data_IF_917201737310
#
_entry.id   IF_917201737310
#
_cell.length_a   1.000
_cell.length_b   1.000
_cell.length_c   1.000
_cell.angle_alpha   90.00
_cell.angle_beta   90.00
_cell.angle_gamma   90.00
#
_symmetry.space_group_name_H-M   'P 1'
#
loop_
_entity.id
_entity.type
_entity.pdbx_description
1 polymer ?
#
# COMPACT_ATOMS: atom_id res chain seq x y z
N UNK A 1 -24.01 7.84 -10.43
CA UNK A 1 -23.76 7.18 -9.61
C UNK A 1 -22.35 8.54 -9.09
N UNK A 2 -22.58 9.15 -7.76
CA UNK A 2 -21.20 9.81 -7.46
C UNK A 2 -20.63 8.80 -5.99
N UNK A 3 -19.23 8.61 -6.21
CA UNK A 3 -18.69 8.47 -5.64
C UNK A 3 -17.76 9.59 -4.73
N UNK A 4 -18.55 8.68 -3.39
CA UNK A 4 -18.38 9.98 -2.49
C UNK A 4 -16.89 10.77 -1.50
N UNK A 5 -16.85 11.14 -2.52
CA UNK A 5 -15.07 11.82 -2.38
C UNK A 5 -14.99 12.17 -0.75
N UNK A 6 -15.82 12.63 -0.12
CA UNK A 6 -16.18 13.43 1.13
C UNK A 6 -15.70 12.44 2.33
N UNK A 7 -15.68 11.27 2.12
CA UNK A 7 -15.18 9.90 2.90
C UNK A 7 -14.22 9.33 2.80
N UNK A 8 -13.81 9.28 1.41
CA UNK A 8 -12.80 8.88 1.36
C UNK A 8 -11.63 9.93 1.65
N UNK A 9 -12.04 11.29 1.87
CA UNK A 9 -11.09 12.61 2.22
C UNK A 9 -10.80 12.36 3.80
N UNK A 10 -11.88 11.86 3.97
CA UNK A 10 -11.84 11.85 5.83
C UNK A 10 -11.10 11.00 6.23
N UNK A 11 -11.29 9.64 5.98
CA UNK A 11 -10.70 8.36 5.92
C UNK A 11 -8.97 8.48 5.64
N UNK A 12 -8.48 9.30 4.48
CA UNK A 12 -7.23 9.80 4.48
C UNK A 12 -7.18 10.75 5.17
N UNK A 13 -8.05 12.17 5.56
CA UNK A 13 -7.44 12.96 6.88
C UNK A 13 -6.94 12.60 7.90
N UNK A 14 -7.68 11.23 8.53
CA UNK A 14 -7.30 10.53 9.73
C UNK A 14 -5.92 9.87 9.49
N UNK A 15 -5.68 8.96 8.32
CA UNK A 15 -4.30 9.16 8.24
C UNK A 15 -3.41 9.48 8.39
N UNK A 16 -3.61 10.73 8.00
CA UNK A 16 -2.49 11.59 7.93
C UNK A 16 -2.24 12.68 9.42
N UNK A 17 -3.09 12.28 10.53
CA UNK A 17 -2.97 12.23 12.16
C UNK A 17 -2.32 11.15 12.85
N UNK A 18 -2.51 10.09 12.03
CA UNK A 18 -2.56 8.73 12.81
C UNK A 18 -1.42 8.07 13.21
N UNK A 19 -0.70 8.97 14.70
CA UNK A 19 0.18 8.35 15.28
C UNK A 19 0.59 6.93 15.27
N UNK A 20 0.38 5.80 14.23
CA UNK A 20 0.64 4.50 13.94
C UNK A 20 2.03 3.97 14.16
N UNK A 21 2.01 2.97 14.30
CA UNK A 21 3.88 2.94 14.12
C UNK A 21 3.70 1.78 13.35
N UNK A 22 2.41 1.17 13.03
CA UNK A 22 2.45 0.14 11.70
C UNK A 22 1.61 0.15 10.71
N UNK A 23 1.50 -0.19 9.32
CA UNK A 23 1.02 -0.02 7.96
C UNK A 23 -0.37 -0.12 7.99
N UNK A 24 -1.58 0.37 7.79
CA UNK A 24 -2.88 0.52 7.50
C UNK A 24 -3.07 -0.83 6.55
N UNK A 25 -3.99 -1.59 6.94
CA UNK A 25 -4.81 -2.46 6.57
C UNK A 25 -5.87 -2.27 5.54
N UNK A 26 -5.60 -2.54 4.22
CA UNK A 26 -6.86 -2.06 3.36
C UNK A 26 -7.77 -2.67 3.37
N UNK A 27 -8.30 -4.02 4.03
CA UNK A 27 -9.48 -4.11 4.62
C UNK A 27 -10.08 -3.20 6.26
N UNK A 28 -9.39 -2.75 6.74
CA UNK A 28 -9.96 -1.60 7.54
C UNK A 28 -10.06 -0.31 7.37
N UNK A 29 -9.23 0.26 6.00
CA UNK A 29 -9.29 0.99 4.98
C UNK A 29 -10.78 1.22 4.47
N UNK A 30 -10.80 0.22 3.69
CA UNK A 30 -12.32 0.06 3.45
C UNK A 30 -13.57 -0.13 3.79
N UNK A 31 -12.93 -0.63 5.12
CA UNK A 31 -14.09 -0.77 6.49
C UNK A 31 -15.29 -1.58 5.54
N UNK A 32 -16.73 -1.21 6.00
CA UNK A 32 -17.94 -1.66 5.06
C UNK A 32 -18.24 -1.04 3.68
N UNK A 33 -17.09 -0.29 3.82
CA UNK A 33 -17.47 0.54 2.01
C UNK A 33 -17.59 -0.89 0.77
N UNK A 34 -18.67 -0.88 0.01
CA UNK A 34 -18.12 -2.17 -0.94
C UNK A 34 -17.27 -1.71 -2.14
N UNK A 35 -16.67 -2.31 -3.06
CA UNK A 35 -15.93 -2.11 -4.16
C UNK A 35 -16.57 -2.34 -5.45
N UNK A 36 -16.87 -1.49 -5.63
CA UNK A 36 -17.83 -1.19 -7.10
C UNK A 36 -17.36 -1.69 -8.19
N UNK A 37 -16.11 -1.09 -8.39
CA UNK A 37 -15.31 -0.98 -9.32
C UNK A 37 -13.59 -1.67 -9.36
N UNK A 38 -12.96 -2.56 -10.00
CA UNK A 38 -11.94 -3.10 -9.67
C UNK A 38 -11.22 -3.05 -11.19
N UNK A 39 -10.27 -2.19 -11.37
CA UNK A 39 -9.74 -1.56 -12.57
C UNK A 39 -8.25 -1.67 -12.78
N UNK A 40 -7.80 -2.60 -13.90
CA UNK A 40 -6.07 -2.79 -13.56
C UNK A 40 -5.60 -1.45 -15.18
N UNK A 41 -4.75 -0.59 -14.14
CA UNK A 41 -4.08 -0.21 -15.31
C UNK A 41 -2.65 0.38 -15.29
N UNK A 42 -2.54 -1.26 -15.42
CA UNK A 42 -1.25 -1.50 -16.19
C UNK A 42 0.04 -1.07 -14.91
N UNK A 43 1.47 -1.15 -15.90
CA UNK A 43 2.79 -0.51 -14.84
C UNK A 43 2.76 0.66 -14.59
N UNK A 44 3.22 1.66 -13.60
CA UNK A 44 3.39 2.98 -13.46
C UNK A 44 4.40 3.00 -12.23
N UNK A 45 4.75 4.47 -12.41
CA UNK A 45 5.86 4.85 -11.84
C UNK A 45 5.15 5.61 -10.71
N UNK A 46 5.17 4.69 -9.20
CA UNK A 46 4.23 5.16 -8.05
C UNK A 46 5.05 6.14 -6.86
N UNK A 47 4.97 6.92 -6.22
CA UNK A 47 5.75 7.92 -5.17
C UNK A 47 5.69 6.69 -4.41
N UNK A 48 6.79 7.01 -3.59
CA UNK A 48 6.52 5.80 -2.26
C UNK A 48 5.85 6.68 -0.97
N UNK A 49 5.84 8.10 -1.54
CA UNK A 49 5.18 8.86 -0.17
C UNK A 49 3.61 8.22 0.16
N UNK A 50 3.53 7.99 -1.50
CA UNK A 50 1.46 7.24 -1.46
C UNK A 50 1.54 6.06 -0.75
N UNK A 51 2.50 5.00 -0.75
CA UNK A 51 2.28 3.92 -0.45
C UNK A 51 2.41 3.83 0.94
N UNK A 52 1.17 3.79 1.72
CA UNK A 52 0.89 3.66 3.27
C UNK A 52 0.58 2.44 3.79
N UNK A 53 -0.18 1.74 3.21
CA UNK A 53 -0.76 0.01 3.35
C UNK A 53 -0.04 -0.81 3.22
N UNK A 54 -1.11 -1.99 3.51
CA UNK A 54 -0.75 -3.74 2.90
C UNK A 54 -2.17 -4.27 2.48
N UNK A 55 -2.19 -4.64 1.73
CA UNK A 55 -3.85 -5.40 1.01
C UNK A 55 -3.86 -6.68 2.09
N UNK A 56 -2.37 -7.61 2.49
CA UNK A 56 -2.42 -7.91 3.18
C UNK A 56 -2.97 -7.78 5.29
N UNK A 57 -3.56 -8.58 5.83
CA UNK A 57 -3.44 -7.81 7.46
C UNK A 57 -2.33 -9.07 8.02
N UNK A 58 -1.77 -10.10 7.47
CA UNK A 58 -1.17 -10.60 7.93
C UNK A 58 0.03 -9.83 7.93
N UNK A 59 0.59 -9.29 7.21
CA UNK A 59 2.20 -8.50 6.74
C UNK A 59 1.92 -7.16 7.35
N UNK A 60 0.69 -6.36 7.97
CA UNK A 60 0.89 -5.33 8.57
C UNK A 60 1.36 -5.59 9.92
N UNK A 61 2.12 -7.02 10.55
CA UNK A 61 2.59 -6.70 11.70
C UNK A 61 4.23 -7.05 11.05
N UNK A 62 4.73 -7.60 10.24
CA UNK A 62 5.81 -7.82 9.67
C UNK A 62 6.86 -6.20 9.18
N UNK A 63 6.09 -5.38 9.30
CA UNK A 63 6.49 -3.52 8.94
C UNK A 63 6.24 -2.68 10.06
N UNK A 64 6.61 -2.35 9.59
CA UNK A 64 6.46 -0.99 10.37
C UNK A 64 5.89 0.31 9.03
N UNK A 65 5.46 1.50 9.73
CA UNK A 65 4.87 2.71 8.60
C UNK A 65 6.06 2.97 7.40
N UNK A 66 6.81 2.98 7.35
CA UNK A 66 8.10 2.70 6.57
C UNK A 66 8.03 1.74 5.55
N UNK A 67 7.77 0.88 5.56
CA UNK A 67 8.20 -0.43 5.61
C UNK A 67 9.58 -1.51 5.63
N UNK A 68 9.90 -0.94 7.10
CA UNK A 68 11.03 -1.65 7.48
C UNK A 68 10.85 -2.70 8.27
N UNK A 69 11.54 -3.91 8.05
CA UNK A 69 11.16 -4.84 8.54
C UNK A 69 11.26 -4.74 10.52
N UNK A 70 10.21 -5.91 11.20
CA UNK A 70 10.34 -5.46 12.26
C UNK A 70 10.53 -6.92 12.82
N UNK A 71 11.10 -8.14 12.17
CA UNK A 71 11.09 -9.07 12.48
C UNK A 71 12.40 -9.42 11.71
N UNK A 72 13.38 -10.65 12.66
CA UNK A 72 14.90 -11.33 12.08
C UNK A 72 14.58 -12.03 10.80
N UNK A 73 13.66 -12.61 10.85
CA UNK A 73 13.14 -13.87 9.39
C UNK A 73 13.31 -12.90 8.65
N UNK A 74 12.70 -11.75 8.49
CA UNK A 74 12.80 -10.90 7.32
C UNK A 74 13.56 -10.64 6.71
N UNK A 75 14.94 -10.41 7.74
CA UNK A 75 16.11 -9.90 7.71
C UNK A 75 16.86 -10.70 5.95
N UNK A 76 17.22 -11.43 6.16
CA UNK A 76 17.83 -12.28 5.41
C UNK A 76 17.51 -12.37 3.68
N UNK A 77 16.05 -11.89 3.55
CA UNK A 77 14.87 -11.90 2.39
C UNK A 77 15.51 -9.99 2.09
N UNK A 78 15.46 -9.65 2.49
CA UNK A 78 15.91 -8.08 2.46
C UNK A 78 17.20 -8.12 2.06
N UNK A 79 18.07 -8.32 2.94
CA UNK A 79 19.36 -8.79 2.50
C UNK A 79 19.74 -9.27 0.75
N UNK A 80 18.80 -9.69 0.35
CA UNK A 80 19.17 -10.72 -0.89
C UNK A 80 18.34 -9.57 -1.83
N UNK A 81 17.50 -9.05 -1.53
CA UNK A 81 17.00 -7.95 -2.25
C UNK A 81 17.59 -6.96 -2.33
N UNK A 82 18.33 -6.43 -1.29
CA UNK A 82 18.85 -5.02 -1.23
C UNK A 82 20.56 -5.97 -2.51
N UNK A 83 20.82 -6.57 -1.67
CA UNK A 83 22.15 -6.75 -2.52
C UNK A 83 22.12 -7.19 -4.14
N UNK A 84 20.98 -7.10 -4.41
CA UNK A 84 20.77 -7.84 -6.02
C UNK A 84 20.43 -6.55 -6.49
N UNK A 85 19.55 -5.56 -5.94
CA UNK A 85 19.35 -4.11 -6.32
C UNK A 85 20.60 -3.00 -6.45
N UNK A 86 21.38 -3.66 -5.49
CA UNK A 86 22.57 -2.52 -5.43
C UNK A 86 23.65 -3.16 -6.55
N UNK A 87 23.54 -4.39 -6.71
CA UNK A 87 24.73 -5.01 -7.98
C UNK A 87 24.38 -4.42 -9.71
N UNK A 88 22.70 -3.71 -9.58
CA UNK A 88 21.99 -3.35 -10.57
C UNK A 88 21.42 -4.52 -11.22
N UNK A 89 20.36 -5.25 -10.65
CA UNK A 89 19.70 -6.41 -10.74
C UNK A 89 18.17 -5.91 -11.19
N UNK A 90 17.73 -5.60 -12.19
CA UNK A 90 16.46 -5.35 -12.19
C UNK A 90 15.51 -5.95 -11.49
N UNK A 91 14.85 -5.53 -10.61
CA UNK A 91 13.61 -6.11 -9.60
C UNK A 91 12.05 -6.07 -10.71
N UNK A 92 11.49 -7.18 -10.18
CA UNK A 92 9.94 -7.15 -10.77
C UNK A 92 9.24 -6.14 -10.00
N UNK A 93 8.01 -5.51 -10.74
CA UNK A 93 7.32 -4.20 -10.25
C UNK A 93 6.83 -4.73 -9.15
N UNK A 94 6.41 -3.97 -7.67
CA UNK A 94 5.51 -4.34 -7.24
C UNK A 94 3.98 -4.19 -7.52
N UNK A 95 3.51 -4.92 -6.53
CA UNK A 95 1.57 -4.97 -7.19
C UNK A 95 1.45 -4.36 -5.97
N UNK A 96 0.30 -3.21 -6.33
CA UNK A 96 -0.01 -2.42 -6.02
C UNK A 96 -1.54 -2.54 -5.61
N UNK A 97 -2.15 -1.46 -5.14
CA UNK A 97 -3.92 -1.71 -4.92
C UNK A 97 -4.20 -0.38 -4.71
N UNK A 98 -5.08 0.82 -5.37
CA UNK A 98 -5.30 2.56 -5.37
C UNK A 98 -6.96 2.56 -5.33
N UNK A 99 -6.64 3.02 -3.92
CA UNK A 99 -7.76 3.25 -3.30
C UNK A 99 -8.12 5.01 -3.03
N UNK A 100 -8.43 5.56 -3.39
CA UNK A 100 -8.49 7.23 -3.48
C UNK A 100 -6.97 7.55 -3.70
N UNK A 101 -6.12 8.46 -3.67
CA UNK A 101 -4.72 8.71 -3.00
C UNK A 101 -3.58 7.50 -2.85
N UNK A 102 -4.22 6.50 -2.24
CA UNK A 102 -3.54 5.71 -1.61
C UNK A 102 -3.24 4.39 -1.96
N UNK A 103 -1.48 4.09 -1.77
CA UNK A 103 -1.27 2.81 -2.83
C UNK A 103 -1.14 1.61 -1.63
N UNK A 104 -1.94 0.63 -1.47
CA UNK A 104 -1.60 -0.76 -0.72
C UNK A 104 -0.81 -1.44 -1.22
N UNK A 105 -0.18 -2.66 -0.71
CA UNK A 105 0.80 -3.08 -1.26
C UNK A 105 0.42 -4.37 -1.27
N UNK A 106 0.01 -5.16 -2.32
CA UNK A 106 -0.04 -6.37 -2.37
C UNK A 106 0.97 -7.72 -2.49
N UNK A 107 1.91 -7.24 -3.60
CA UNK A 107 3.28 -8.09 -3.11
C UNK A 107 4.29 -7.29 -3.26
N UNK A 108 5.58 -7.41 -2.53
CA UNK A 108 7.03 -6.55 -2.94
C UNK A 108 7.23 -5.73 -1.62
N UNK A 109 6.47 -5.72 -0.16
CA UNK A 109 6.75 -4.94 0.31
C UNK A 109 8.30 -5.18 0.85
N UNK A 110 9.02 -5.95 0.82
CA UNK A 110 10.65 -6.11 0.88
C UNK A 110 11.27 -4.71 -0.49
N UNK A 111 10.69 -5.04 -1.29
CA UNK A 111 11.26 -4.18 -2.26
C UNK A 111 10.67 -2.22 -1.81
N UNK A 112 9.56 -2.27 -1.71
CA UNK A 112 9.61 -1.06 -1.03
C UNK A 112 10.30 -0.64 0.25
N UNK A 113 10.10 -1.66 1.28
CA UNK A 113 11.61 -1.25 2.00
C UNK A 113 12.78 -0.92 1.25
N UNK A 114 13.16 -2.02 0.29
CA UNK A 114 14.42 -1.41 -0.27
C UNK A 114 14.76 0.03 -0.96
N UNK A 115 13.81 0.05 -1.81
CA UNK A 115 13.73 1.04 -2.19
C UNK A 115 13.42 2.19 -1.49
N UNK A 116 12.84 2.41 -0.61
CA UNK A 116 13.58 3.82 0.90
C UNK A 116 14.24 3.53 1.55
N UNK A 117 14.86 2.58 1.59
CA UNK A 117 16.45 2.50 2.15
C UNK A 117 17.66 2.92 1.19
N UNK A 118 17.14 2.66 0.17
CA UNK A 118 18.05 3.43 -0.47
C UNK A 118 17.55 5.01 -1.10
N UNK A 119 17.06 5.36 -0.79
CA UNK A 119 16.16 6.89 -1.15
C UNK A 119 15.63 6.99 -2.35
N UNK A 120 15.00 5.89 -2.93
CA UNK A 120 14.16 5.77 -4.29
C UNK A 120 13.07 7.00 -3.94
N UNK A 121 12.38 8.07 -5.16
CA UNK A 121 10.74 8.90 -4.70
C UNK A 121 10.08 8.17 -5.14
N UNK A 122 10.67 6.83 -6.25
CA UNK A 122 9.35 6.39 -6.87
C UNK A 122 9.56 4.75 -7.03
N UNK A 123 8.97 3.94 -7.00
CA UNK A 123 8.70 2.83 -7.75
C UNK A 123 8.09 1.84 -8.77
N UNK A 124 8.23 1.38 -9.57
CA UNK A 124 7.66 0.30 -10.94
C UNK A 124 6.72 -0.21 -10.11
N UNK A 125 5.80 -0.36 -9.94
CA UNK A 125 4.11 -1.11 -9.47
C UNK A 125 3.05 -0.72 -10.52
N UNK A 126 2.54 -2.55 -10.54
CA UNK A 126 1.77 -3.12 -11.35
C UNK A 126 -0.14 -2.74 -10.39
N UNK A 127 -0.51 -1.56 -11.40
CA UNK A 127 -1.62 -1.22 -10.12
C UNK A 127 -3.01 -1.41 -11.03
N UNK A 128 -3.20 -1.90 -9.69
CA UNK A 128 -5.37 -2.18 -9.62
C UNK A 128 -5.83 -0.66 -8.44
N UNK A 129 -6.99 -0.39 -9.19
CA UNK A 129 -8.10 0.60 -9.08
C UNK A 129 -8.91 0.35 -8.26
N UNK A 130 -9.38 0.37 -7.09
CA UNK A 130 -10.92 0.20 -6.26
C UNK A 130 -11.65 1.98 -6.33
N UNK A 131 -12.30 1.25 -6.92
CA UNK A 131 -13.53 2.67 -6.24
C UNK A 131 -14.71 2.37 -6.01
N UNK A 132 -14.71 2.45 -4.53
CA UNK A 132 -15.63 2.49 -3.68
C UNK A 132 -17.27 2.96 -3.46
N UNK A 133 -17.72 2.43 -3.30
CA UNK A 133 -19.12 2.68 -3.38
C UNK A 133 -19.87 2.55 -1.46
N UNK A 134 -21.08 3.10 -1.69
CA UNK A 134 -21.83 3.44 -0.18
C UNK A 134 -21.80 2.19 -0.06
N UNK A 135 -21.96 2.01 1.76
CA UNK A 135 -22.28 0.97 2.09
C UNK A 135 -23.90 1.75 2.61
N UNK A 136 -24.79 1.07 2.09
CA UNK A 136 -26.50 1.53 2.36
C UNK A 136 -26.57 1.13 3.90
N UNK A 137 -26.40 1.83 4.95
CA UNK A 137 -26.43 2.11 6.13
C UNK A 137 -28.34 1.65 5.70
N UNK A 138 -28.80 0.51 6.03
CA UNK A 138 -29.98 0.68 6.43
C UNK A 138 -30.33 0.98 7.92
N UNK A 139 -30.92 2.74 7.63
CA UNK A 139 -32.05 2.94 8.78
C UNK A 139 -32.77 1.63 9.83
N UNK A 140 -32.70 1.06 11.01
CA UNK A 140 -33.64 0.57 11.57
C UNK A 140 -34.75 1.77 12.02
#
# INVERSE_FOLDING_TARGET
>A
MAVNTKDILWKMASMLTWRSRRLVSLAEFVGDDSVENASFQGLQAVSLAHIRGSASAGRCKDFDVNFRPTNRHSEDRWMGIYQARTKGRGMPPVTLIKVGDIYFVEDGHHRVSVAWALGDEQIEGQVTVWELGESQSVEM
#
